data_IF_239629194412
#
_entry.id   IF_239629194412
#
_cell.length_a   1.000
_cell.length_b   1.000
_cell.length_c   1.000
_cell.angle_alpha   90.00
_cell.angle_beta   90.00
_cell.angle_gamma   90.00
#
_symmetry.space_group_name_H-M   'P 1'
#
loop_
_entity.id
_entity.type
_entity.pdbx_description
1 polymer ?
#
# COMPACT_ATOMS: atom_id res chain seq x y z
N UNK A 1 -35.53 23.52 -93.21
CA UNK A 1 -34.94 24.73 -94.55
C UNK A 1 -35.63 23.45 -95.63
N UNK A 2 -36.48 24.77 -95.97
CA UNK A 2 -37.25 24.17 -97.33
C UNK A 2 -36.60 24.46 -98.52
N UNK A 3 -36.32 24.14 -99.54
CA UNK A 3 -36.00 24.07 -100.63
C UNK A 3 -37.53 23.89 -102.15
N UNK A 4 -37.92 24.91 -102.24
CA UNK A 4 -39.14 24.72 -103.05
C UNK A 4 -38.45 25.31 -104.39
N UNK A 5 -38.12 24.71 -105.30
CA UNK A 5 -38.39 25.06 -106.78
C UNK A 5 -39.78 25.26 -108.24
N UNK A 6 -39.98 26.17 -108.18
CA UNK A 6 -41.04 26.91 -108.52
C UNK A 6 -40.96 25.87 -110.38
N UNK A 7 -42.18 25.39 -110.36
CA UNK A 7 -42.89 25.05 -111.92
C UNK A 7 -42.96 25.48 -113.07
N UNK A 8 -41.94 25.99 -113.88
CA UNK A 8 -42.35 26.98 -114.81
C UNK A 8 -43.08 26.36 -116.31
N UNK A 9 -43.02 25.19 -116.01
CA UNK A 9 -43.77 24.88 -117.12
C UNK A 9 -44.88 23.28 -116.19
N UNK A 10 -45.91 22.96 -116.46
CA UNK A 10 -46.83 21.78 -116.54
C UNK A 10 -46.49 20.85 -117.56
N UNK A 11 -46.48 19.57 -117.37
CA UNK A 11 -46.60 18.35 -118.29
C UNK A 11 -47.49 18.27 -118.84
N UNK A 12 -47.51 17.91 -120.33
CA UNK A 12 -48.15 18.35 -120.99
C UNK A 12 -48.36 16.94 -122.82
N UNK A 13 -49.31 16.01 -123.07
CA UNK A 13 -49.39 15.02 -123.61
C UNK A 13 -48.63 13.72 -123.89
N UNK A 14 -48.68 12.97 -122.19
CA UNK A 14 -48.50 11.71 -121.76
C UNK A 14 -46.78 12.11 -121.37
N UNK A 15 -45.95 13.15 -121.00
CA UNK A 15 -44.91 12.91 -120.63
C UNK A 15 -44.79 12.62 -119.13
N UNK A 16 -44.04 12.48 -118.15
CA UNK A 16 -43.83 12.03 -117.40
C UNK A 16 -43.82 12.99 -115.80
N UNK A 17 -44.48 12.91 -114.96
CA UNK A 17 -44.65 13.97 -113.62
C UNK A 17 -43.68 14.25 -112.79
N UNK A 18 -43.22 15.51 -112.96
CA UNK A 18 -42.12 16.52 -112.18
C UNK A 18 -41.90 16.06 -110.94
N UNK A 19 -40.89 15.30 -110.35
CA UNK A 19 -40.71 14.69 -109.23
C UNK A 19 -41.19 15.89 -108.10
N UNK A 20 -41.11 15.34 -106.61
CA UNK A 20 -41.51 16.56 -105.53
C UNK A 20 -41.09 17.88 -105.40
N UNK A 21 -41.49 18.79 -105.91
CA UNK A 21 -41.39 20.69 -105.61
C UNK A 21 -41.33 20.79 -104.17
N UNK A 22 -41.15 20.42 -103.19
CA UNK A 22 -40.98 20.62 -102.20
C UNK A 22 -39.81 19.58 -100.95
N UNK A 23 -39.05 19.68 -100.75
CA UNK A 23 -38.18 18.96 -99.78
C UNK A 23 -37.97 19.80 -98.45
N UNK A 24 -38.30 19.47 -97.45
CA UNK A 24 -38.22 19.72 -95.88
C UNK A 24 -37.92 18.90 -95.04
N UNK A 25 -36.53 19.29 -94.99
CA UNK A 25 -35.65 18.53 -94.34
C UNK A 25 -35.79 19.20 -92.55
N UNK A 26 -36.13 18.60 -91.76
CA UNK A 26 -36.67 19.26 -90.14
C UNK A 26 -35.45 19.78 -89.57
N UNK A 27 -35.53 20.40 -88.88
CA UNK A 27 -34.10 21.09 -88.57
C UNK A 27 -34.11 19.94 -86.65
N UNK A 28 -32.72 19.01 -86.33
CA UNK A 28 -32.43 18.02 -85.33
C UNK A 28 -32.78 18.85 -84.11
N UNK A 29 -33.30 18.48 -83.31
CA UNK A 29 -33.74 18.68 -81.78
C UNK A 29 -32.40 19.11 -81.15
N UNK A 30 -32.51 20.09 -80.19
CA UNK A 30 -31.71 20.83 -79.42
C UNK A 30 -31.62 20.43 -78.18
N UNK A 31 -31.43 19.71 -77.33
CA UNK A 31 -31.35 19.43 -76.06
C UNK A 31 -30.58 20.51 -75.39
N UNK A 32 -31.17 20.79 -73.88
CA UNK A 32 -31.42 21.56 -72.92
C UNK A 32 -29.66 21.57 -73.03
N UNK A 33 -28.79 22.63 -72.56
CA UNK A 33 -27.57 22.89 -71.69
C UNK A 33 -27.33 23.65 -70.56
N UNK A 34 -27.03 23.22 -69.32
CA UNK A 34 -26.59 23.77 -68.59
C UNK A 34 -25.23 24.21 -68.27
N UNK A 35 -25.33 25.13 -66.90
CA UNK A 35 -24.17 25.59 -66.66
C UNK A 35 -23.35 24.58 -65.84
N UNK A 36 -21.71 24.48 -65.70
CA UNK A 36 -21.56 23.98 -64.68
C UNK A 36 -21.76 24.58 -63.24
N UNK A 37 -21.89 23.65 -62.14
CA UNK A 37 -22.76 23.64 -61.06
C UNK A 37 -21.65 24.76 -60.41
N UNK A 38 -22.35 26.03 -59.62
CA UNK A 38 -21.88 27.00 -58.49
C UNK A 38 -21.31 26.14 -57.66
N UNK A 39 -20.17 26.90 -56.67
CA UNK A 39 -19.82 26.12 -55.57
C UNK A 39 -21.34 26.23 -54.83
N UNK A 40 -20.47 25.17 -53.27
CA UNK A 40 -21.43 25.12 -52.19
C UNK A 40 -22.37 26.14 -51.54
N UNK A 41 -23.05 26.48 -51.22
CA UNK A 41 -22.81 27.16 -49.86
C UNK A 41 -22.09 26.96 -48.97
N UNK A 42 -22.48 28.14 -47.69
CA UNK A 42 -21.65 27.28 -46.49
C UNK A 42 -22.53 27.15 -45.40
N UNK A 43 -21.86 26.07 -44.64
CA UNK A 43 -23.11 25.65 -43.51
C UNK A 43 -22.79 26.74 -42.20
N UNK A 44 -23.74 27.07 -41.81
CA UNK A 44 -24.06 27.77 -40.58
C UNK A 44 -24.87 27.43 -39.48
N UNK A 45 -25.31 28.36 -38.14
CA UNK A 45 -25.43 27.13 -37.33
C UNK A 45 -27.18 26.90 -37.53
N UNK A 46 -27.97 28.19 -38.05
CA UNK A 46 -28.98 27.74 -38.96
C UNK A 46 -29.58 27.39 -39.74
N UNK A 47 -28.61 26.76 -40.98
CA UNK A 47 -28.59 26.44 -42.09
C UNK A 47 -27.88 24.65 -41.90
N UNK A 48 -28.79 23.54 -41.65
CA UNK A 48 -28.57 22.29 -41.53
C UNK A 48 -28.15 21.79 -43.03
N UNK A 49 -28.37 22.09 -43.98
CA UNK A 49 -27.86 22.27 -45.74
C UNK A 49 -27.49 23.16 -46.60
N UNK A 50 -26.47 22.91 -47.41
CA UNK A 50 -25.73 23.16 -48.36
C UNK A 50 -26.53 23.42 -49.84
N UNK A 51 -26.34 24.38 -50.17
CA UNK A 51 -27.59 24.36 -51.67
C UNK A 51 -26.30 24.75 -52.42
N UNK A 52 -26.08 24.50 -53.85
CA UNK A 52 -25.78 24.83 -55.20
C UNK A 52 -26.84 25.30 -56.25
N UNK A 53 -26.55 26.24 -57.24
CA UNK A 53 -27.41 26.32 -58.09
C UNK A 53 -26.44 26.41 -59.61
N UNK A 54 -27.07 26.38 -60.58
CA UNK A 54 -26.81 26.14 -61.92
C UNK A 54 -27.66 27.06 -63.00
N UNK A 55 -27.73 27.24 -64.11
CA UNK A 55 -28.28 28.47 -65.32
C UNK A 55 -28.30 27.35 -66.43
N UNK A 56 -29.75 27.59 -67.03
CA UNK A 56 -30.17 27.55 -68.56
C UNK A 56 -29.14 28.23 -69.37
N UNK A 57 -28.23 27.26 -69.95
CA UNK A 57 -27.58 27.99 -71.04
C UNK A 57 -28.12 28.34 -72.29
N UNK A 58 -28.56 27.11 -72.38
CA UNK A 58 -29.74 26.70 -73.85
C UNK A 58 -30.85 26.20 -73.35
N UNK A 59 -31.95 26.62 -74.28
CA UNK A 59 -33.65 25.65 -73.28
C UNK A 59 -33.62 24.51 -74.74
N UNK A 60 -34.63 23.93 -74.05
CA UNK A 60 -34.26 22.39 -75.41
C UNK A 60 -35.67 23.51 -76.41
N UNK A 61 -35.16 22.76 -77.49
CA UNK A 61 -36.05 23.62 -79.08
C UNK A 61 -36.25 22.24 -79.91
N UNK A 62 -37.04 21.98 -80.48
CA UNK A 62 -37.82 20.97 -81.34
C UNK A 62 -37.76 19.68 -80.69
N UNK A 63 -38.39 19.22 -79.31
CA UNK A 63 -38.49 18.34 -78.55
C UNK A 63 -37.13 17.84 -78.44
N UNK A 64 -36.25 18.23 -78.04
CA UNK A 64 -34.98 18.33 -77.48
C UNK A 64 -35.23 17.68 -75.79
N UNK A 65 -34.57 17.10 -75.14
CA UNK A 65 -34.28 16.69 -73.54
C UNK A 65 -34.81 18.21 -72.85
N UNK A 66 -35.81 17.99 -72.08
CA UNK A 66 -35.90 18.99 -70.83
C UNK A 66 -34.36 18.93 -70.22
N UNK A 67 -34.16 20.39 -69.42
CA UNK A 67 -33.58 20.32 -68.70
C UNK A 67 -33.66 19.36 -67.34
N UNK A 68 -32.33 19.19 -66.86
CA UNK A 68 -32.12 18.73 -65.09
C UNK A 68 -32.42 19.72 -63.80
N UNK A 69 -32.49 19.74 -63.03
CA UNK A 69 -32.58 20.35 -62.07
C UNK A 69 -31.89 21.30 -61.81
N UNK A 70 -32.31 22.66 -61.71
CA UNK A 70 -31.27 24.10 -61.42
C UNK A 70 -30.91 24.29 -60.05
N UNK A 71 -30.88 23.32 -58.93
CA UNK A 71 -30.81 23.22 -57.36
C UNK A 71 -30.18 22.02 -57.04
N UNK A 72 -29.50 22.31 -56.04
CA UNK A 72 -29.25 21.03 -55.90
C UNK A 72 -28.95 21.06 -54.36
N UNK A 73 -29.24 20.31 -52.90
CA UNK A 73 -29.38 20.72 -51.63
C UNK A 73 -28.37 19.36 -51.22
N UNK A 74 -27.89 19.34 -50.38
CA UNK A 74 -27.32 18.63 -49.22
C UNK A 74 -26.83 18.42 -47.78
N UNK A 75 -26.97 17.74 -47.23
CA UNK A 75 -26.81 17.60 -45.90
C UNK A 75 -25.12 18.41 -45.42
N UNK A 76 -24.99 19.64 -44.44
CA UNK A 76 -23.98 19.91 -43.50
C UNK A 76 -23.52 18.67 -42.86
N UNK A 77 -21.79 18.98 -43.19
CA UNK A 77 -20.96 17.66 -42.24
C UNK A 77 -21.66 18.45 -40.87
N UNK A 78 -21.33 17.50 -39.81
CA UNK A 78 -21.47 17.16 -38.45
C UNK A 78 -20.14 17.80 -37.79
N UNK A 79 -20.85 18.78 -36.66
CA UNK A 79 -19.55 19.05 -35.95
C UNK A 79 -19.38 18.56 -34.13
N UNK A 80 -18.51 17.99 -34.38
CA UNK A 80 -18.39 16.96 -33.01
C UNK A 80 -17.29 18.08 -31.93
N UNK A 81 -17.68 17.80 -30.65
CA UNK A 81 -17.61 18.42 -29.74
C UNK A 81 -16.42 18.63 -29.27
N UNK A 82 -15.37 19.90 -29.08
CA UNK A 82 -14.04 20.05 -29.17
C UNK A 82 -13.70 20.55 -27.89
N UNK A 83 -12.78 19.75 -27.16
CA UNK A 83 -12.45 20.32 -25.40
C UNK A 83 -10.90 20.74 -25.75
N UNK A 84 -10.97 21.89 -24.87
CA UNK A 84 -9.85 22.54 -24.02
C UNK A 84 -8.96 21.52 -23.21
N UNK A 85 -7.76 21.95 -23.10
CA UNK A 85 -6.38 21.37 -22.42
C UNK A 85 -7.64 21.16 -20.93
N UNK A 86 -7.16 20.42 -20.15
CA UNK A 86 -6.84 20.31 -18.97
C UNK A 86 -6.13 21.16 -18.02
N UNK A 87 -7.05 21.34 -16.66
CA UNK A 87 -6.34 22.13 -15.82
C UNK A 87 -5.51 22.15 -14.80
N UNK A 88 -4.51 22.56 -14.35
CA UNK A 88 -3.73 21.65 -13.39
C UNK A 88 -4.55 20.99 -12.61
N UNK A 89 -3.96 20.02 -11.65
CA UNK A 89 -4.73 19.32 -10.54
C UNK A 89 -4.72 20.51 -9.40
N UNK A 90 -6.00 20.00 -9.06
CA UNK A 90 -6.58 20.87 -7.44
C UNK A 90 -5.16 20.15 -6.10
N UNK A 91 -5.25 20.91 -5.11
CA UNK A 91 -4.96 20.68 -4.04
C UNK A 91 -5.71 19.13 -3.72
N UNK A 92 -4.88 18.16 -2.52
CA UNK A 92 -5.44 17.36 -2.36
C UNK A 92 -6.90 17.47 -1.54
N UNK A 93 -8.47 16.98 -1.53
CA UNK A 93 -9.16 17.38 -0.57
C UNK A 93 -8.60 16.00 0.47
N UNK A 94 -8.88 16.32 1.28
CA UNK A 94 -8.34 15.65 2.65
C UNK A 94 -9.60 14.87 3.40
N UNK A 95 -10.80 15.06 3.29
CA UNK A 95 -12.12 14.33 3.68
C UNK A 95 -12.06 13.64 2.06
N UNK A 96 -12.23 13.33 1.41
CA UNK A 96 -12.18 12.58 -0.11
C UNK A 96 -11.25 11.62 -0.41
N UNK A 97 -9.87 11.81 -0.01
CA UNK A 97 -8.59 11.97 -0.76
C UNK A 97 -8.37 11.39 -1.66
N UNK A 98 -9.16 12.94 -2.16
CA UNK A 98 -9.09 12.89 -4.31
C UNK A 98 -8.71 14.38 -4.62
N UNK A 99 -7.74 14.15 -5.85
CA UNK A 99 -7.71 15.44 -6.13
C UNK A 99 -8.69 15.48 -8.16
N UNK A 100 -9.14 17.05 -7.98
CA UNK A 100 -9.60 17.25 -9.25
C UNK A 100 -9.19 17.88 -10.19
N UNK A 101 -8.85 17.57 -11.63
CA UNK A 101 -9.36 18.82 -12.57
C UNK A 101 -10.28 19.54 -13.40
N UNK A 102 -9.79 19.89 -14.05
CA UNK A 102 -11.31 20.47 -15.04
C UNK A 102 -10.98 20.84 -16.26
N UNK A 103 -11.40 20.25 -17.63
CA UNK A 103 -11.53 21.03 -18.86
C UNK A 103 -12.83 21.67 -19.23
N UNK A 104 -12.66 22.65 -19.99
CA UNK A 104 -13.83 23.64 -20.71
C UNK A 104 -14.00 22.74 -22.01
N UNK A 105 -15.34 22.83 -22.49
CA UNK A 105 -15.38 23.33 -23.71
C UNK A 105 -15.52 23.86 -24.65
N UNK A 106 -14.66 23.79 -25.73
CA UNK A 106 -14.01 24.72 -27.20
C UNK A 106 -14.60 25.30 -27.94
N UNK A 107 -15.67 23.83 -28.10
CA UNK A 107 -17.00 24.23 -29.51
C UNK A 107 -17.81 23.14 -28.87
N UNK A 108 -18.95 23.72 -28.82
CA UNK A 108 -20.17 22.66 -28.87
C UNK A 108 -20.92 22.08 -30.02
N UNK A 109 -21.01 20.47 -29.93
CA UNK A 109 -21.57 19.65 -31.05
C UNK A 109 -22.43 20.45 -31.88
N UNK A 110 -22.54 20.42 -32.98
CA UNK A 110 -23.67 21.28 -33.53
C UNK A 110 -24.30 19.73 -35.08
N UNK A 111 -25.49 19.99 -35.76
CA UNK A 111 -25.75 19.13 -36.73
C UNK A 111 -25.60 18.02 -36.57
N UNK A 112 -26.01 17.04 -35.47
CA UNK A 112 -25.77 15.61 -34.98
C UNK A 112 -24.62 15.06 -34.61
N UNK A 113 -23.67 16.00 -34.44
CA UNK A 113 -22.04 15.69 -34.00
C UNK A 113 -22.08 15.30 -32.93
N UNK A 114 -21.39 14.17 -32.54
CA UNK A 114 -20.91 13.94 -31.18
C UNK A 114 -20.60 14.76 -29.57
N UNK A 115 -21.40 14.28 -28.80
CA UNK A 115 -21.45 14.89 -27.49
C UNK A 115 -19.83 14.94 -26.56
N UNK A 116 -19.87 16.14 -25.94
CA UNK A 116 -18.45 16.01 -25.06
C UNK A 116 -18.16 14.98 -24.22
N UNK A 117 -17.02 14.53 -24.14
CA UNK A 117 -16.60 13.50 -23.12
C UNK A 117 -16.58 14.46 -21.67
N UNK A 118 -16.19 13.66 -20.84
CA UNK A 118 -16.06 14.07 -19.31
C UNK A 118 -15.22 15.46 -19.30
N UNK A 119 -15.83 16.14 -18.52
CA UNK A 119 -15.31 17.91 -18.00
C UNK A 119 -14.61 17.82 -16.69
N UNK A 120 -14.87 16.96 -16.25
CA UNK A 120 -13.71 16.88 -14.54
C UNK A 120 -13.39 15.41 -14.54
N UNK A 121 -12.10 15.45 -14.00
CA UNK A 121 -11.50 14.36 -13.27
C UNK A 121 -10.76 14.01 -12.09
N UNK A 122 -11.00 13.02 -11.64
CA UNK A 122 -10.71 12.43 -10.26
C UNK A 122 -9.47 11.48 -9.76
N UNK A 123 -8.68 12.02 -9.24
CA UNK A 123 -7.42 11.14 -8.79
C UNK A 123 -7.75 10.65 -7.69
N UNK A 124 -7.34 9.77 -7.12
CA UNK A 124 -6.75 9.56 -6.15
C UNK A 124 -5.47 10.84 -5.70
N UNK A 125 -5.61 11.21 -4.46
CA UNK A 125 -4.32 12.01 -4.07
C UNK A 125 -2.92 10.96 -3.66
N UNK A 126 -1.79 11.22 -3.32
CA UNK A 126 -0.32 10.69 -3.62
C UNK A 126 -0.41 10.09 -2.28
N UNK A 127 0.19 8.80 -2.40
CA UNK A 127 0.24 8.62 -0.49
C UNK A 127 1.04 8.65 -0.03
N UNK A 128 1.08 9.04 2.12
CA UNK A 128 1.80 9.83 2.27
C UNK A 128 1.93 8.73 3.57
N UNK A 129 3.35 8.48 3.45
CA UNK A 129 3.69 7.15 4.25
C UNK A 129 3.72 7.95 5.87
N UNK A 130 3.83 6.84 6.80
CA UNK A 130 3.50 7.15 8.19
C UNK A 130 5.91 7.93 8.29
N UNK A 131 5.21 8.64 9.10
CA UNK A 131 6.79 9.12 9.75
C UNK A 131 6.86 8.96 11.74
N UNK A 132 7.72 8.18 11.99
CA UNK A 132 7.97 8.00 13.03
C UNK A 132 9.05 8.98 13.83
N UNK A 133 8.99 9.10 14.85
CA UNK A 133 10.43 9.90 15.51
C UNK A 133 11.83 8.51 15.31
N UNK A 134 12.81 9.46 15.18
CA UNK A 134 13.54 8.60 15.20
C UNK A 134 14.20 8.53 16.49
N UNK A 135 14.05 9.37 17.93
CA UNK A 135 14.54 9.28 18.91
C UNK A 135 13.05 8.25 19.76
N UNK A 136 13.82 7.91 20.32
CA UNK A 136 13.37 6.67 21.80
C UNK A 136 13.06 7.12 22.54
N UNK A 137 11.94 7.38 23.17
CA UNK A 137 11.74 7.86 24.89
C UNK A 137 12.47 6.28 25.36
N UNK A 138 12.63 7.00 26.61
CA UNK A 138 13.50 6.29 27.82
C UNK A 138 13.09 4.88 27.95
N UNK A 139 13.79 3.89 28.61
CA UNK A 139 13.00 2.82 29.18
C UNK A 139 12.32 2.76 30.32
N UNK A 140 11.81 2.11 30.22
CA UNK A 140 10.67 1.80 31.08
C UNK A 140 11.58 1.30 32.74
N UNK A 141 10.57 1.28 33.73
CA UNK A 141 11.33 0.46 34.70
C UNK A 141 10.55 -1.12 34.22
N UNK A 142 11.77 -2.23 34.82
CA UNK A 142 11.77 -3.46 34.62
C UNK A 142 10.31 -4.05 35.22
N UNK A 143 9.75 -4.35 34.40
CA UNK A 143 8.26 -5.11 34.70
C UNK A 143 8.68 -6.30 35.46
N UNK A 144 8.52 -6.63 37.00
CA UNK A 144 8.52 -7.63 37.63
C UNK A 144 7.99 -8.72 36.93
N UNK A 145 6.57 -9.05 36.77
CA UNK A 145 5.65 -10.20 36.02
C UNK A 145 6.47 -10.55 34.80
N UNK A 146 7.04 -9.61 34.03
CA UNK A 146 7.51 -10.45 32.34
C UNK A 146 8.92 -10.08 32.31
N UNK A 147 9.65 -9.74 33.12
CA UNK A 147 11.27 -9.62 32.82
C UNK A 147 11.72 -8.79 32.36
N UNK A 148 10.75 -7.88 31.07
CA UNK A 148 10.98 -7.12 30.36
C UNK A 148 10.70 -5.49 30.98
N UNK A 149 11.79 -4.56 29.63
CA UNK A 149 11.41 -3.13 30.37
C UNK A 149 10.87 -2.63 28.02
N UNK A 150 10.18 -1.56 28.61
CA UNK A 150 9.91 -1.30 26.53
C UNK A 150 9.96 -0.03 26.85
N UNK A 151 10.18 0.67 25.53
CA UNK A 151 10.51 2.12 25.33
C UNK A 151 9.78 2.21 24.23
N UNK A 152 9.27 3.57 23.89
CA UNK A 152 7.94 4.40 23.01
C UNK A 152 8.82 5.20 22.43
N UNK A 153 7.98 5.48 20.64
CA UNK A 153 8.72 6.64 20.24
C UNK A 153 7.04 7.10 19.62
N UNK A 154 7.02 8.55 19.23
CA UNK A 154 6.00 9.38 19.10
C UNK A 154 5.50 9.03 17.06
N UNK A 155 4.63 8.92 16.83
CA UNK A 155 4.43 8.84 15.16
C UNK A 155 4.04 10.72 14.94
N UNK A 156 5.40 11.21 13.86
CA UNK A 156 4.96 12.44 13.70
C UNK A 156 3.71 12.60 12.02
N UNK A 157 3.94 11.72 11.27
CA UNK A 157 3.12 11.77 10.30
C UNK A 157 2.34 10.90 10.01
N UNK A 158 1.26 10.45 10.81
CA UNK A 158 -0.07 9.24 10.12
C UNK A 158 -0.16 9.16 8.20
N UNK A 159 -0.16 7.90 8.22
CA UNK A 159 -0.30 7.21 6.83
C UNK A 159 -1.48 7.92 6.22
N UNK A 160 -0.97 8.41 5.20
CA UNK A 160 -2.67 8.81 4.40
C UNK A 160 -2.95 8.55 3.07
N UNK A 161 -4.05 8.48 2.45
CA UNK A 161 -4.10 8.18 0.94
C UNK A 161 -3.23 6.82 0.58
N UNK A 162 -3.56 5.60 1.26
CA UNK A 162 -3.02 4.65 1.29
C UNK A 162 -1.51 4.49 1.11
N UNK A 163 -0.77 5.25 1.36
CA UNK A 163 0.82 5.62 2.41
C UNK A 163 0.89 4.28 3.48
N UNK A 164 1.95 3.81 3.70
CA UNK A 164 2.70 2.64 4.40
C UNK A 164 2.40 3.15 5.55
N UNK A 165 1.93 2.02 6.91
CA UNK A 165 1.82 1.91 8.31
C UNK A 165 3.00 2.28 8.64
N UNK A 166 2.70 2.77 10.12
CA UNK A 166 4.03 3.52 10.86
C UNK A 166 5.10 2.19 11.36
N UNK A 167 6.38 1.93 11.41
CA UNK A 167 7.18 0.95 11.89
C UNK A 167 7.08 0.88 13.33
N UNK A 168 7.44 0.25 13.75
CA UNK A 168 7.13 -0.34 15.40
C UNK A 168 7.17 0.90 16.11
N UNK A 169 6.14 1.20 17.15
CA UNK A 169 5.97 2.19 17.76
C UNK A 169 6.86 1.72 19.21
N UNK A 170 6.72 0.65 19.91
CA UNK A 170 6.89 -0.04 21.11
C UNK A 170 8.13 -0.79 20.32
N UNK A 171 9.46 -1.01 21.40
CA UNK A 171 10.32 -1.86 21.57
C UNK A 171 10.55 -2.38 22.93
N UNK A 172 10.70 -3.86 23.05
CA UNK A 172 11.17 -4.64 24.45
C UNK A 172 12.40 -4.89 24.28
N UNK A 173 13.18 -4.73 25.48
CA UNK A 173 14.64 -5.46 26.33
C UNK A 173 14.05 -6.60 27.02
N UNK A 174 15.19 -7.65 27.71
CA UNK A 174 15.05 -8.54 28.66
C UNK A 174 15.62 -7.28 30.29
N UNK A 175 15.05 -7.55 31.07
CA UNK A 175 15.70 -6.49 32.55
C UNK A 175 17.21 -6.90 32.44
N UNK A 176 17.72 -6.28 32.93
CA UNK A 176 19.07 -6.70 33.98
C UNK A 176 19.38 -7.58 34.70
N UNK A 177 20.19 -8.55 34.78
CA UNK A 177 20.02 -9.37 35.52
C UNK A 177 20.49 -9.39 37.16
N UNK A 178 19.68 -9.10 38.22
CA UNK A 178 19.91 -9.26 39.66
C UNK A 178 20.28 -10.21 40.30
N UNK A 179 22.04 -10.17 40.80
CA UNK A 179 22.10 -11.42 41.28
C UNK A 179 21.59 -11.64 42.92
N UNK A 180 21.74 -13.08 43.19
CA UNK A 180 21.83 -12.89 44.74
C UNK A 180 22.39 -12.35 45.62
N UNK A 181 22.06 -11.86 46.50
CA UNK A 181 23.32 -11.33 47.76
C UNK A 181 22.79 -12.01 48.77
N UNK A 182 23.99 -12.19 50.06
CA UNK A 182 23.75 -12.79 50.93
C UNK A 182 24.17 -12.54 51.93
N UNK A 183 23.48 -12.34 53.63
CA UNK A 183 24.23 -11.50 54.21
C UNK A 183 25.77 -12.32 54.92
N UNK A 184 26.51 -11.64 55.96
CA UNK A 184 27.90 -11.87 56.13
C UNK A 184 27.46 -13.63 57.07
N UNK A 185 28.39 -14.79 57.31
CA UNK A 185 28.35 -15.91 58.06
C UNK A 185 27.49 -15.57 59.60
N UNK A 186 26.45 -16.03 60.10
CA UNK A 186 26.43 -16.21 61.50
C UNK A 186 27.76 -16.92 62.23
N UNK A 187 27.76 -16.73 63.69
CA UNK A 187 28.88 -17.08 64.17
C UNK A 187 28.63 -18.47 64.22
N UNK A 188 29.82 -19.27 64.54
CA UNK A 188 29.67 -20.86 64.94
C UNK A 188 28.60 -20.96 65.96
N UNK A 189 27.40 -22.25 65.39
CA UNK A 189 26.90 -22.63 66.62
C UNK A 189 27.55 -23.48 67.26
N UNK A 190 27.23 -24.02 68.44
CA UNK A 190 27.81 -24.91 69.27
C UNK A 190 27.90 -26.40 68.47
N UNK A 191 28.80 -27.18 69.54
CA UNK A 191 29.71 -28.14 68.50
C UNK A 191 28.28 -29.46 68.61
N UNK A 192 27.90 -30.25 67.55
CA UNK A 192 26.96 -31.56 68.22
C UNK A 192 27.57 -32.75 68.50
N UNK A 193 27.27 -32.81 69.72
CA UNK A 193 28.00 -34.23 70.42
C UNK A 193 27.87 -35.68 69.32
N UNK A 194 26.97 -35.44 68.75
CA UNK A 194 26.42 -36.75 67.84
C UNK A 194 26.99 -37.13 66.81
N UNK A 195 27.12 -35.83 66.03
CA UNK A 195 27.92 -35.41 64.62
C UNK A 195 29.04 -35.05 64.57
N UNK A 196 29.77 -34.34 65.49
CA UNK A 196 30.72 -33.79 65.59
C UNK A 196 30.97 -32.92 65.17
N UNK A 197 30.18 -32.41 64.34
CA UNK A 197 30.36 -30.76 63.46
C UNK A 197 29.66 -29.94 64.20
N UNK A 198 30.00 -28.36 64.06
CA UNK A 198 29.40 -26.97 64.05
C UNK A 198 29.32 -26.58 62.81
N UNK A 199 28.04 -26.12 63.07
CA UNK A 199 27.53 -25.17 61.66
C UNK A 199 27.12 -23.60 62.11
N UNK A 200 27.47 -23.45 60.67
CA UNK A 200 27.05 -21.79 60.75
C UNK A 200 26.10 -21.27 59.50
N UNK A 201 25.11 -20.61 60.05
CA UNK A 201 24.07 -20.25 58.31
C UNK A 201 24.25 -18.60 58.42
N UNK A 202 24.03 -17.84 56.78
CA UNK A 202 23.80 -17.14 56.38
C UNK A 202 22.36 -16.68 55.59
N UNK A 203 21.61 -15.54 55.66
CA UNK A 203 20.26 -15.46 54.60
C UNK A 203 20.26 -14.68 53.48
N UNK A 204 19.73 -14.86 52.63
CA UNK A 204 19.33 -14.32 51.47
C UNK A 204 18.62 -12.80 51.61
N UNK A 205 19.82 -11.93 51.46
CA UNK A 205 19.45 -10.65 51.95
C UNK A 205 18.69 -9.61 50.06
N UNK A 206 19.22 -10.54 49.25
CA UNK A 206 18.32 -10.08 47.95
C UNK A 206 17.96 -11.27 46.69
N UNK A 207 17.10 -11.71 46.41
CA UNK A 207 16.89 -12.93 45.69
C UNK A 207 17.25 -12.51 44.55
N UNK A 208 17.48 -13.18 43.21
CA UNK A 208 18.04 -13.76 42.14
C UNK A 208 16.44 -13.43 41.50
N UNK A 209 16.86 -11.85 40.49
CA UNK A 209 15.55 -11.66 39.88
C UNK A 209 16.32 -11.76 38.22
N UNK A 210 15.36 -11.61 36.94
CA UNK A 210 15.88 -11.30 35.67
C UNK A 210 16.52 -12.59 35.17
N UNK A 211 17.15 -13.79 35.13
CA UNK A 211 17.88 -15.07 35.05
C UNK A 211 19.20 -14.34 35.93
N UNK A 212 19.50 -13.84 36.70
CA UNK A 212 20.87 -13.42 37.28
C UNK A 212 21.13 -14.68 38.57
N UNK A 213 22.13 -14.83 39.18
CA UNK A 213 22.86 -15.87 39.34
C UNK A 213 22.19 -16.49 40.66
N UNK A 214 22.05 -17.81 41.32
CA UNK A 214 21.34 -18.24 42.02
C UNK A 214 22.50 -17.99 43.47
N UNK A 215 21.65 -17.90 44.56
CA UNK A 215 22.24 -17.78 45.99
C UNK A 215 22.99 -19.08 46.15
N UNK A 216 24.90 -18.85 47.14
CA UNK A 216 25.35 -19.74 47.25
C UNK A 216 25.17 -20.29 48.33
N UNK A 217 25.65 -21.52 48.58
CA UNK A 217 25.44 -22.22 50.07
C UNK A 217 25.15 -21.38 51.21
N UNK A 218 24.10 -21.55 51.93
CA UNK A 218 23.55 -20.63 53.08
C UNK A 218 23.94 -21.13 54.48
N UNK A 219 24.02 -22.78 54.55
CA UNK A 219 24.34 -23.05 55.86
C UNK A 219 26.01 -24.51 55.49
N UNK A 220 26.78 -23.86 56.13
CA UNK A 220 28.32 -25.01 56.06
C UNK A 220 28.45 -25.56 57.21
N UNK A 221 29.15 -26.36 57.19
CA UNK A 221 29.55 -27.34 58.30
C UNK A 221 31.17 -27.28 58.55
N UNK A 222 31.79 -27.57 59.81
CA UNK A 222 33.09 -27.41 60.24
C UNK A 222 33.32 -28.75 61.24
N UNK A 223 34.42 -29.78 60.78
CA UNK A 223 34.59 -30.88 62.41
C UNK A 223 34.71 -29.45 63.67
N UNK A 224 34.26 -30.43 64.73
CA UNK A 224 34.70 -29.54 66.16
C UNK A 224 36.25 -29.09 66.04
N UNK A 225 36.72 -28.80 67.12
CA UNK A 225 38.27 -28.61 67.76
C UNK A 225 37.95 -30.11 68.28
N UNK A 226 39.33 -31.04 68.44
CA UNK A 226 39.43 -31.97 69.07
C UNK A 226 39.79 -31.90 70.60
N UNK A 227 38.61 -32.21 71.42
CA UNK A 227 38.65 -32.09 73.07
C UNK A 227 39.68 -33.49 73.16
N UNK A 228 41.04 -33.27 73.97
CA UNK A 228 41.09 -34.61 74.87
C UNK A 228 40.59 -35.01 75.70
N UNK A 229 40.23 -36.30 75.88
CA UNK A 229 40.34 -36.92 77.44
C UNK A 229 41.13 -36.20 78.47
N UNK A 230 40.76 -36.20 79.80
CA UNK A 230 41.76 -35.75 80.96
C UNK A 230 41.28 -37.00 81.74
N UNK A 231 42.40 -37.33 81.95
CA UNK A 231 42.23 -38.51 82.69
C UNK A 231 42.77 -37.95 84.35
N UNK A 232 42.21 -39.12 85.75
CA UNK A 232 42.84 -38.59 86.87
C UNK A 232 44.57 -39.62 86.82
N UNK A 233 45.03 -38.77 87.80
CA UNK A 233 46.28 -39.78 88.47
C UNK A 233 45.61 -41.50 88.52
N UNK A 234 47.06 -41.84 88.10
CA UNK A 234 46.92 -43.54 88.39
C UNK A 234 46.69 -43.98 89.40
N UNK A 235 45.83 -45.06 90.03
CA UNK A 235 45.83 -45.69 91.53
C UNK A 235 46.82 -46.20 91.52
N UNK A 236 46.76 -46.47 93.11
CA UNK A 236 48.43 -47.83 93.53
C UNK A 236 48.16 -48.92 92.75
N UNK A 237 49.38 -49.25 92.63
CA UNK A 237 49.31 -50.94 92.12
C UNK A 237 48.65 -51.74 93.18
N UNK A 238 47.72 -52.99 92.64
CA UNK A 238 47.33 -53.87 93.33
C UNK A 238 48.57 -54.80 93.75
N UNK A 239 47.97 -55.34 94.84
CA UNK A 239 49.22 -56.40 95.24
C UNK A 239 49.37 -57.44 95.09
N UNK A 240 50.44 -58.20 94.54
CA UNK A 240 50.86 -59.50 93.71
C UNK A 240 50.25 -60.72 94.72
N UNK A 241 48.91 -61.18 94.24
CA UNK A 241 48.02 -62.11 94.38
C UNK A 241 48.35 -63.32 94.00
N UNK A 242 48.65 -65.15 94.54
CA UNK A 242 48.76 -66.37 93.95
C UNK A 242 48.04 -66.76 92.81
N UNK A 243 46.87 -66.14 92.62
CA UNK A 243 45.53 -66.35 91.81
C UNK A 243 46.14 -65.50 90.20
N UNK A 244 46.50 -64.19 90.74
CA UNK A 244 46.77 -63.43 88.95
C UNK A 244 48.30 -63.20 89.19
N UNK A 245 49.55 -63.18 88.27
CA UNK A 245 50.63 -62.83 88.68
C UNK A 245 51.22 -61.97 88.18
N UNK A 246 50.18 -61.16 87.70
CA UNK A 246 50.39 -59.53 87.02
C UNK A 246 49.61 -58.15 88.14
N UNK A 247 50.33 -57.36 88.56
CA UNK A 247 50.06 -56.18 89.06
C UNK A 247 49.14 -55.08 87.94
N UNK A 248 47.67 -54.47 88.62
CA UNK A 248 46.81 -53.75 87.47
C UNK A 248 46.59 -52.33 88.63
N UNK A 249 46.59 -51.70 87.72
CA UNK A 249 45.98 -49.87 88.24
C UNK A 249 45.05 -49.22 87.50
N UNK A 250 44.30 -48.72 87.81
CA UNK A 250 43.07 -47.60 86.73
C UNK A 250 43.26 -47.17 87.22
N UNK A 251 42.31 -45.59 86.03
CA UNK A 251 42.34 -44.06 86.48
C UNK A 251 41.40 -44.25 85.69
N UNK A 252 40.60 -43.19 86.37
CA UNK A 252 39.23 -42.88 85.61
C UNK A 252 39.16 -41.32 84.51
N UNK A 253 38.55 -41.56 84.02
CA UNK A 253 38.52 -40.38 83.14
C UNK A 253 37.65 -38.74 83.62
N UNK A 254 38.41 -37.93 84.20
CA UNK A 254 37.84 -37.05 84.67
C UNK A 254 37.58 -35.95 83.55
N UNK A 255 37.77 -35.86 82.38
CA UNK A 255 36.84 -34.90 81.75
C UNK A 255 36.54 -36.06 80.26
N UNK A 256 35.11 -36.49 80.51
CA UNK A 256 34.91 -37.41 79.00
C UNK A 256 34.45 -36.66 78.12
N UNK A 257 34.61 -37.34 77.21
CA UNK A 257 34.34 -36.73 75.41
C UNK A 257 32.56 -36.30 75.62
N UNK A 258 32.10 -35.45 76.29
CA UNK A 258 30.91 -35.00 76.12
C UNK A 258 31.17 -33.31 75.67
N UNK A 259 31.09 -33.29 74.18
CA UNK A 259 30.88 -32.12 73.59
C UNK A 259 29.28 -31.57 74.27
N UNK A 260 29.53 -30.66 74.61
CA UNK A 260 28.69 -30.43 75.01
C UNK A 260 27.12 -29.82 74.58
N UNK A 261 25.85 -30.22 74.41
CA UNK A 261 25.31 -29.78 73.54
C UNK A 261 24.37 -28.63 75.08
N UNK A 262 24.50 -27.86 75.10
CA UNK A 262 23.69 -26.71 76.25
C UNK A 262 22.25 -27.03 75.37
N UNK A 263 21.55 -27.19 76.50
CA UNK A 263 19.70 -27.08 76.16
C UNK A 263 19.98 -25.63 76.59
#
# INVERSE_FOLDING_TARGET
MTRSRPMLVPAAYGGAECPWQEETLDCPPVDCIMSEWGDWSVCTDYTPTQTRERSIIQDPVRDGAACNVSTQTRECPPVHCELGPWSSWQSCDATTGTKMRARRVTRDPQRGGSACGALQDLDPCDPVDCKVDTNWGDWTACDATCGKRYKRRSVLQQPLYGGSNCAALAMDAPCEPVNCAVSSWSDWGDCNATTGMRTQSRIVTQQPLYGGLACPVLSQQKPCDPVNCAVSEWSTWTSCDTDDPKQHRTRIVTQATTVHAIL
#
